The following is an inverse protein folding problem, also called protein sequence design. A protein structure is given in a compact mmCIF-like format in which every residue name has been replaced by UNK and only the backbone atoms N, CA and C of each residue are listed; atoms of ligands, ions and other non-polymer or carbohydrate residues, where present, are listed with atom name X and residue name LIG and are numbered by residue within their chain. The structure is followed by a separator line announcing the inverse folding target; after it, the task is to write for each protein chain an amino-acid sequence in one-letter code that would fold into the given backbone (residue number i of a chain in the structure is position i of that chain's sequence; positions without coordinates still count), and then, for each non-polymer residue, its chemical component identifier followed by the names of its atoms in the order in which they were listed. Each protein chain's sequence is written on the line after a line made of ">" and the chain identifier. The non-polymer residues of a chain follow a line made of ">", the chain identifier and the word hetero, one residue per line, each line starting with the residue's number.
data_IF_471820054357
#
_entry.id   IF_471820054357
#
_cell.length_a   1.000
_cell.length_b   1.000
_cell.length_c   1.000
_cell.angle_alpha   90.00
_cell.angle_beta   90.00
_cell.angle_gamma   90.00
#
_symmetry.space_group_name_H-M   'P 1'
#
loop_
_entity.id
_entity.type
_entity.pdbx_description
1 polymer ?
#
# COMPACT_ATOMS: atom_id res chain seq x y z
N UNK A 1 -16.63 -7.43 14.28
CA UNK A 1 -15.80 -8.10 13.06
C UNK A 1 -14.45 -8.35 13.53
N UNK A 2 -13.98 -9.29 14.55
CA UNK A 2 -12.37 -9.22 15.09
C UNK A 2 -11.38 -9.29 13.62
N UNK A 3 -10.96 -8.63 13.45
CA UNK A 3 -10.05 -8.12 12.28
C UNK A 3 -8.83 -8.63 13.46
N UNK A 4 -8.43 -10.35 12.72
CA UNK A 4 -7.04 -10.86 13.18
C UNK A 4 -6.02 -9.96 12.76
N UNK A 5 -4.70 -9.99 13.42
CA UNK A 5 -3.61 -9.69 13.11
C UNK A 5 -2.91 -10.72 11.59
N UNK A 6 -2.78 -11.65 11.39
CA UNK A 6 -3.30 -12.19 10.40
C UNK A 6 -3.37 -11.17 9.00
N UNK A 7 -4.76 -10.51 9.27
CA UNK A 7 -5.51 -10.20 8.04
C UNK A 7 -4.72 -9.09 7.63
N UNK A 8 -4.25 -7.83 9.20
CA UNK A 8 -3.61 -6.69 8.51
C UNK A 8 -2.13 -6.80 7.82
N UNK A 9 -1.70 -7.96 8.41
CA UNK A 9 -0.47 -8.22 7.51
C UNK A 9 -0.85 -8.75 6.09
N UNK A 10 -1.40 -9.70 5.83
CA UNK A 10 -2.20 -9.92 4.53
C UNK A 10 -2.53 -8.56 3.74
N UNK A 11 -3.24 -7.41 3.87
CA UNK A 11 -3.62 -6.25 3.64
C UNK A 11 -2.33 -5.48 2.86
N UNK A 12 -1.29 -5.16 4.02
CA UNK A 12 0.01 -4.29 4.27
C UNK A 12 0.43 -4.83 3.02
N UNK A 13 0.54 -6.31 2.57
CA UNK A 13 1.46 -6.73 1.75
C UNK A 13 1.01 -6.77 0.23
N UNK A 14 -0.39 -6.67 0.27
CA UNK A 14 -1.87 -6.28 -1.00
C UNK A 14 -1.10 -4.82 -1.50
N UNK A 15 -1.56 -4.03 -0.56
CA UNK A 15 -1.18 -2.29 -0.90
C UNK A 15 0.64 -2.23 -1.39
N UNK A 16 1.54 -2.72 -0.69
CA UNK A 16 2.97 -2.78 -1.07
C UNK A 16 3.08 -3.39 -2.25
N UNK A 17 2.81 -4.72 -2.73
CA UNK A 17 2.21 -5.11 -3.63
C UNK A 17 2.33 -4.58 -5.29
N UNK A 18 0.43 -3.78 -4.66
CA UNK A 18 0.10 -2.74 -6.02
C UNK A 18 1.15 -1.80 -6.33
N UNK A 19 1.28 -0.70 -4.84
CA UNK A 19 2.27 0.30 -5.27
C UNK A 19 3.88 -0.04 -6.13
N UNK A 20 4.37 -1.16 -5.80
CA UNK A 20 5.62 -2.04 -6.33
C UNK A 20 5.62 -1.73 -8.15
N UNK A 21 4.08 -2.33 -8.17
CA UNK A 21 3.81 -2.62 -9.82
C UNK A 21 3.27 -1.37 -10.20
N UNK A 22 2.75 -1.07 -9.93
CA UNK A 22 2.64 1.18 -10.34
C UNK A 22 3.64 1.82 -10.41
N UNK A 23 4.67 1.57 -9.64
CA UNK A 23 6.35 2.20 -9.75
C UNK A 23 6.90 1.66 -11.12
N UNK A 24 6.62 -0.04 -11.32
CA UNK A 24 7.52 -0.53 -12.21
C UNK A 24 6.61 -0.40 -13.45
N UNK A 25 5.64 0.28 -13.70
CA UNK A 25 4.99 0.87 -14.49
C UNK A 25 5.26 1.97 -15.26
N UNK A 26 5.55 2.95 -14.00
CA UNK A 26 6.04 4.82 -14.61
C UNK A 26 6.97 4.76 -15.97
N UNK A 27 8.17 3.78 -15.97
CA UNK A 27 8.84 4.27 -17.24
C UNK A 27 8.21 3.67 -18.91
N UNK A 28 7.50 2.92 -18.67
CA UNK A 28 6.35 3.01 -19.73
C UNK A 28 5.37 3.56 -20.09
N UNK A 29 5.07 4.64 -19.20
CA UNK A 29 3.59 5.17 -19.12
C UNK A 29 4.41 6.36 -20.15
N UNK A 30 3.44 6.93 -21.40
CA UNK A 30 4.17 7.31 -22.43
C UNK A 30 2.96 8.81 -22.43
N UNK A 31 1.56 8.78 -21.43
CA UNK A 31 0.65 9.55 -21.37
C UNK A 31 0.50 10.41 -19.67
N UNK A 32 0.95 11.55 -20.03
CA UNK A 32 1.17 13.08 -18.80
C UNK A 32 -0.25 12.48 -17.96
N UNK A 33 -1.04 12.62 -18.32
CA UNK A 33 -2.49 11.96 -17.56
C UNK A 33 -2.39 10.81 -17.20
N UNK A 34 -2.27 9.46 -17.69
CA UNK A 34 -2.32 8.35 -17.04
C UNK A 34 -1.12 8.19 -15.44
N UNK A 35 0.22 8.93 -15.88
CA UNK A 35 1.41 8.87 -15.05
C UNK A 35 0.61 10.14 -13.76
N UNK A 36 0.16 11.13 -14.07
CA UNK A 36 -0.38 11.70 -12.92
C UNK A 36 -1.64 10.83 -11.85
N UNK A 37 -2.29 10.38 -12.74
CA UNK A 37 -2.80 9.18 -11.90
C UNK A 37 -2.51 8.16 -11.37
N UNK A 38 -1.08 7.60 -12.02
CA UNK A 38 -0.62 6.42 -11.11
C UNK A 38 0.45 6.58 -10.14
N UNK A 39 1.05 8.44 -10.11
CA UNK A 39 1.57 8.64 -8.79
C UNK A 39 0.29 9.03 -7.66
N UNK A 40 -0.91 9.31 -8.03
CA UNK A 40 -1.79 9.66 -6.50
C UNK A 40 -1.76 8.24 -6.64
N UNK A 41 -2.53 7.13 -6.82
CA UNK A 41 -2.59 5.73 -6.38
C UNK A 41 -1.33 5.44 -5.81
N UNK A 42 -0.47 5.58 -6.04
CA UNK A 42 1.11 5.10 -5.55
C UNK A 42 0.96 5.62 -4.12
N UNK A 43 0.88 6.84 -4.48
CA UNK A 43 0.93 7.84 -3.06
C UNK A 43 -0.08 7.02 -2.18
N UNK A 44 -1.62 7.17 -2.38
CA UNK A 44 -2.95 6.73 -1.69
C UNK A 44 -2.25 4.91 -1.19
N UNK A 45 -1.78 4.04 -1.64
CA UNK A 45 -1.59 2.59 -1.73
C UNK A 45 -0.39 3.14 -0.68
N UNK A 46 0.96 3.76 -0.80
CA UNK A 46 1.85 3.71 0.33
C UNK A 46 1.22 4.22 1.57
N UNK A 47 0.67 5.29 1.53
CA UNK A 47 -0.30 5.68 2.64
C UNK A 47 -1.19 4.67 3.44
N UNK A 48 -1.86 3.92 3.17
CA UNK A 48 -2.40 2.86 3.51
C UNK A 48 -1.39 1.73 3.86
N UNK A 49 -0.72 1.26 3.12
CA UNK A 49 0.73 0.12 3.52
C UNK A 49 1.51 0.55 5.33
N UNK A 50 1.29 2.43 4.85
CA UNK A 50 2.56 2.40 6.14
C UNK A 50 1.40 2.59 7.39
N UNK A 51 -0.20 3.09 7.15
CA UNK A 51 -1.21 2.82 8.35
C UNK A 51 -1.24 1.79 8.90
N UNK A 52 -1.35 0.72 7.60
CA UNK A 52 -1.66 -0.79 8.50
C UNK A 52 -0.29 -1.39 9.18
N UNK A 53 0.78 -1.22 8.69
CA UNK A 53 2.23 -1.99 9.64
C UNK A 53 2.40 -0.64 10.82
N UNK A 54 1.81 0.23 10.77
CA UNK A 54 1.71 1.02 12.07
C UNK A 54 0.32 0.55 12.85
N UNK A 55 -0.13 0.06 12.62
CA UNK A 55 -1.31 -0.55 13.31
C UNK A 55 -1.15 -1.93 13.80
N UNK A 56 -0.38 -2.61 12.82
CA UNK A 56 0.35 -4.32 13.10
C UNK A 56 1.30 -3.53 14.48
N UNK A 57 2.22 -2.94 14.15
CA UNK A 57 3.54 -2.62 15.48
C UNK A 57 2.82 -2.14 16.69
N UNK A 58 1.35 -1.18 16.63
CA UNK A 58 0.84 -0.89 17.59
C UNK A 58 0.15 -2.20 18.30
N UNK A 59 -0.02 -3.36 17.83
CA UNK A 59 -0.65 -4.34 18.29
C UNK A 59 -0.10 -5.38 18.77
N UNK A 60 1.02 -5.19 18.13
CA UNK A 60 2.47 -6.32 18.52
C UNK A 60 2.99 -5.69 19.76
N UNK A 61 2.87 -4.30 20.25
CA UNK A 61 3.27 -4.14 21.46
C UNK A 61 2.60 -3.50 22.38
N UNK A 62 1.26 -3.87 22.59
CA UNK A 62 0.48 -4.15 23.41
C UNK A 62 -0.25 -5.46 23.80
N UNK A 63 0.28 -6.46 23.42
CA UNK A 63 0.39 -7.96 23.83
C UNK A 63 2.19 -8.38 23.90
#
# INVERSE_FOLDING_TARGET
>A
MNIQPYHLRVFSSVFTNIGATLILTIPTINNLIVLIFNLILIIISLSLALKLEKAIFTYDRSY
#
